data_IF_820098635457
#
_entry.id   IF_820098635457
#
_cell.length_a   1.000
_cell.length_b   1.000
_cell.length_c   1.000
_cell.angle_alpha   90.00
_cell.angle_beta   90.00
_cell.angle_gamma   90.00
#
_symmetry.space_group_name_H-M   'P 1'
#
loop_
_entity.id
_entity.type
_entity.pdbx_description
1 polymer ?
#
# COMPACT_ATOMS: atom_id res chain seq x y z
N UNK A 1 -36.37 48.61 -22.90
CA UNK A 1 -36.44 46.79 -23.31
C UNK A 1 -34.59 46.27 -23.30
N UNK A 2 -33.23 47.26 -22.76
CA UNK A 2 -31.93 46.27 -23.12
C UNK A 2 -31.54 46.25 -21.64
N UNK A 3 -32.08 46.99 -20.75
CA UNK A 3 -31.55 46.36 -19.45
C UNK A 3 -31.84 44.94 -19.08
N UNK A 4 -33.12 44.58 -19.14
CA UNK A 4 -33.68 43.19 -18.89
C UNK A 4 -33.15 42.42 -19.61
N UNK A 5 -32.49 42.21 -20.70
CA UNK A 5 -31.96 41.52 -21.39
C UNK A 5 -30.22 41.04 -21.05
N UNK A 6 -29.85 42.45 -20.66
CA UNK A 6 -28.13 41.99 -20.33
C UNK A 6 -28.43 41.40 -18.50
N UNK A 7 -29.42 41.81 -17.96
CA UNK A 7 -29.61 41.06 -16.55
C UNK A 7 -29.54 39.36 -16.67
N UNK A 8 -30.24 38.90 -18.12
CA UNK A 8 -30.10 37.75 -18.01
C UNK A 8 -29.32 36.95 -18.61
N UNK A 9 -28.71 37.86 -19.38
CA UNK A 9 -27.33 37.24 -19.91
C UNK A 9 -26.01 36.97 -18.49
N UNK A 10 -26.11 38.16 -17.65
CA UNK A 10 -24.81 37.99 -16.81
C UNK A 10 -25.43 36.69 -15.53
N UNK A 11 -26.95 36.55 -15.21
CA UNK A 11 -27.13 35.14 -14.44
C UNK A 11 -27.06 33.97 -15.15
N UNK A 12 -27.03 34.24 -16.53
CA UNK A 12 -26.62 32.75 -17.60
C UNK A 12 -25.34 32.73 -17.49
N UNK A 13 -24.22 33.55 -17.08
CA UNK A 13 -22.75 32.97 -17.15
C UNK A 13 -22.52 32.88 -15.87
N UNK A 14 -23.20 33.65 -14.84
CA UNK A 14 -22.83 33.16 -13.17
C UNK A 14 -23.33 31.86 -13.35
N UNK A 15 -23.91 30.87 -13.94
CA UNK A 15 -24.74 29.53 -13.67
C UNK A 15 -23.65 28.71 -14.38
N UNK A 16 -22.66 29.02 -15.48
CA UNK A 16 -21.48 28.31 -16.10
C UNK A 16 -20.29 27.28 -14.97
N UNK A 17 -20.05 28.70 -13.96
CA UNK A 17 -19.03 28.39 -13.16
C UNK A 17 -19.12 27.38 -11.90
N UNK A 18 -20.26 27.07 -11.87
CA UNK A 18 -20.56 26.12 -10.71
C UNK A 18 -20.01 24.55 -10.53
N UNK A 19 -19.11 24.03 -11.30
CA UNK A 19 -18.78 22.36 -11.48
C UNK A 19 -17.06 23.02 -10.93
N UNK A 20 -16.85 22.89 -9.68
CA UNK A 20 -15.29 22.56 -8.98
C UNK A 20 -15.73 20.76 -8.96
N UNK A 21 -15.50 20.15 -9.48
CA UNK A 21 -15.07 19.12 -9.56
C UNK A 21 -14.26 18.99 -8.35
N UNK A 22 -14.78 18.84 -7.27
CA UNK A 22 -13.66 17.87 -5.98
C UNK A 22 -13.14 16.16 -6.60
N UNK A 23 -11.92 16.73 -6.81
CA UNK A 23 -11.11 15.45 -7.67
C UNK A 23 -10.59 15.01 -6.28
N UNK A 24 -11.35 13.73 -5.93
CA UNK A 24 -11.06 12.94 -4.87
C UNK A 24 -9.80 12.48 -5.43
N UNK A 25 -9.31 12.39 -4.22
CA UNK A 25 -7.39 12.31 -4.02
C UNK A 25 -7.64 10.83 -4.94
N UNK A 26 -7.46 10.98 -6.15
CA UNK A 26 -6.39 9.68 -6.63
C UNK A 26 -5.84 9.32 -5.79
N UNK A 27 -5.71 8.00 -5.05
CA UNK A 27 -4.59 7.47 -4.57
C UNK A 27 -4.16 6.84 -5.70
N UNK A 28 -3.19 7.41 -6.82
CA UNK A 28 -2.83 7.11 -7.45
C UNK A 28 -1.34 6.74 -6.89
N UNK A 29 -1.22 5.02 -7.11
CA UNK A 29 0.24 4.60 -6.16
C UNK A 29 1.09 5.39 -7.11
N UNK A 30 1.68 6.74 -6.05
CA UNK A 30 2.28 7.50 -6.23
C UNK A 30 3.31 6.58 -7.26
N UNK A 31 3.71 6.53 -8.33
CA UNK A 31 5.25 6.21 -8.64
C UNK A 31 5.88 6.22 -8.01
N UNK A 32 7.05 5.14 -6.94
CA UNK A 32 7.92 5.66 -6.42
C UNK A 32 8.56 6.97 -7.22
N UNK A 33 8.99 8.05 -6.06
CA UNK A 33 9.27 8.88 -6.49
C UNK A 33 11.07 8.44 -6.98
N UNK A 34 11.32 9.09 -8.66
CA UNK A 34 12.72 8.51 -8.88
C UNK A 34 13.82 8.91 -7.25
N UNK A 35 14.70 7.84 -7.62
CA UNK A 35 15.67 7.85 -6.10
C UNK A 35 14.81 7.53 -5.20
N UNK A 36 13.41 6.77 -4.68
CA UNK A 36 13.07 6.63 -3.73
C UNK A 36 14.53 5.40 -2.63
N UNK A 37 14.51 4.62 -3.18
CA UNK A 37 15.71 4.04 -3.26
C UNK A 37 17.01 4.16 -3.88
N UNK A 38 18.33 4.12 -3.02
CA UNK A 38 19.71 4.57 -3.56
C UNK A 38 20.40 3.43 -3.49
N UNK A 39 20.92 2.35 -4.36
CA UNK A 39 21.76 1.36 -3.95
C UNK A 39 23.18 2.22 -3.13
N UNK A 40 23.20 1.20 -1.65
CA UNK A 40 24.50 1.95 -1.14
C UNK A 40 25.85 0.68 -1.45
N UNK A 41 27.32 1.61 -1.34
CA UNK A 41 28.39 0.74 -1.32
C UNK A 41 28.60 0.26 -0.13
N UNK A 42 29.38 -0.84 0.30
CA UNK A 42 29.49 -1.38 1.19
C UNK A 42 30.03 -1.20 2.22
N UNK A 43 31.36 -0.66 1.91
CA UNK A 43 32.58 0.44 2.68
C UNK A 43 31.93 2.00 3.19
N UNK A 44 30.99 2.27 3.03
CA UNK A 44 29.62 3.34 3.96
C UNK A 44 28.45 3.15 5.00
N UNK A 45 29.09 1.67 4.76
CA UNK A 45 27.57 0.94 6.04
C UNK A 45 27.93 0.55 7.46
N UNK A 46 28.02 1.49 8.17
CA UNK A 46 28.86 1.02 9.40
C UNK A 46 27.96 -0.35 9.90
N UNK A 47 29.02 -0.70 10.84
CA UNK A 47 28.93 -1.96 11.85
C UNK A 47 28.04 -1.95 12.42
N UNK A 48 26.43 -2.24 12.57
CA UNK A 48 25.35 -2.72 13.50
C UNK A 48 24.65 -3.69 13.63
N UNK A 49 24.48 -3.64 14.85
CA UNK A 49 23.81 -4.94 15.44
C UNK A 49 22.47 -4.87 15.70
N UNK A 50 21.75 -5.02 15.52
CA UNK A 50 19.71 -5.74 15.98
C UNK A 50 20.20 -5.65 17.69
N UNK A 51 19.19 -5.02 18.33
CA UNK A 51 19.19 -5.45 19.73
C UNK A 51 18.20 -5.93 19.92
N UNK A 52 17.10 -6.41 18.90
CA UNK A 52 16.23 -7.05 19.30
C UNK A 52 16.03 -8.78 19.22
N UNK A 53 15.27 -9.61 19.81
CA UNK A 53 15.50 -10.66 19.64
C UNK A 53 15.53 -11.79 18.63
N UNK A 54 16.79 -12.67 18.53
CA UNK A 54 16.64 -13.90 17.40
C UNK A 54 15.51 -14.68 17.29
N UNK A 55 15.10 -14.74 18.12
CA UNK A 55 13.77 -15.84 17.76
C UNK A 55 13.00 -15.22 17.00
N UNK A 56 12.18 -13.70 17.46
CA UNK A 56 11.21 -12.67 16.64
C UNK A 56 11.44 -13.01 15.17
N UNK A 57 12.80 -12.38 15.12
CA UNK A 57 13.45 -12.45 13.20
C UNK A 57 13.32 -13.57 12.74
N UNK A 58 13.89 -14.81 13.73
CA UNK A 58 13.55 -16.53 12.71
C UNK A 58 11.81 -16.48 12.67
N UNK A 59 10.94 -16.36 13.31
CA UNK A 59 9.57 -16.23 13.16
C UNK A 59 9.06 -15.29 12.10
N UNK A 60 9.77 -13.91 12.03
CA UNK A 60 9.44 -13.08 10.82
C UNK A 60 9.58 -13.43 9.76
N UNK A 61 10.63 -14.00 9.58
CA UNK A 61 11.78 -14.81 8.40
C UNK A 61 10.59 -16.06 7.58
N UNK A 62 9.89 -16.53 8.42
CA UNK A 62 9.32 -17.63 8.21
C UNK A 62 7.95 -17.53 7.90
N UNK A 63 7.19 -16.80 8.53
CA UNK A 63 6.10 -16.12 8.17
C UNK A 63 6.36 -15.42 6.89
N UNK A 64 7.14 -14.69 6.33
CA UNK A 64 7.55 -14.25 5.09
C UNK A 64 7.63 -14.68 3.91
N UNK A 65 8.20 -16.24 4.28
CA UNK A 65 8.46 -17.25 3.18
C UNK A 65 7.22 -18.19 2.93
N UNK A 66 6.07 -18.09 3.92
CA UNK A 66 5.03 -18.28 4.01
C UNK A 66 4.21 -17.82 3.22
N UNK A 67 4.03 -16.71 3.43
CA UNK A 67 3.61 -15.57 2.38
C UNK A 67 4.20 -15.67 0.81
N UNK A 68 4.82 -16.01 0.67
CA UNK A 68 5.54 -15.80 -0.70
C UNK A 68 5.58 -17.05 -1.63
N UNK A 69 5.34 -18.44 -0.97
CA UNK A 69 4.68 -19.75 -1.24
C UNK A 69 3.44 -19.98 -1.92
N UNK A 70 2.82 -18.70 -1.53
CA UNK A 70 1.04 -18.06 -2.05
C UNK A 70 1.17 -17.51 -3.48
N UNK A 71 2.43 -17.25 -4.06
CA UNK A 71 3.15 -16.11 -5.27
C UNK A 71 3.49 -16.94 -6.13
N UNK A 72 3.26 -16.45 -7.31
CA UNK A 72 4.37 -17.09 -8.48
C UNK A 72 5.46 -16.23 -8.14
N UNK A 73 6.90 -17.51 -8.57
CA UNK A 73 8.03 -17.27 -8.49
C UNK A 73 8.50 -16.39 -9.47
N UNK A 74 7.59 -16.35 -10.43
CA UNK A 74 8.06 -15.42 -11.65
C UNK A 74 7.44 -13.51 -11.32
N UNK A 75 6.54 -13.31 -10.37
CA UNK A 75 6.22 -12.29 -10.34
C UNK A 75 7.30 -11.47 -9.54
N UNK A 76 7.13 -10.00 -10.03
CA UNK A 76 8.07 -9.28 -9.36
C UNK A 76 7.65 -7.98 -8.62
N UNK A 77 8.80 -7.37 -7.93
CA UNK A 77 9.00 -6.43 -7.37
C UNK A 77 9.85 -5.45 -7.75
N UNK A 78 9.80 -3.81 -7.14
CA UNK A 78 10.73 -3.03 -7.86
C UNK A 78 11.13 -2.43 -6.60
N UNK A 79 12.75 -2.54 -6.41
CA UNK A 79 13.37 -1.91 -5.48
C UNK A 79 14.56 -1.13 -6.24
N UNK A 80 14.38 0.40 -6.16
CA UNK A 80 14.79 0.70 -6.60
C UNK A 80 14.85 0.92 -8.23
N UNK A 81 15.56 1.03 -8.97
CA UNK A 81 15.45 0.44 -10.88
C UNK A 81 15.61 -1.13 -10.79
N UNK A 82 16.00 -1.92 -9.69
CA UNK A 82 16.15 -3.77 -9.79
C UNK A 82 14.85 -3.89 -10.16
N UNK A 83 14.62 -4.95 -10.98
CA UNK A 83 13.54 -5.66 -10.71
C UNK A 83 14.16 -6.76 -9.77
N UNK A 84 13.02 -7.62 -8.91
CA UNK A 84 13.45 -8.46 -8.27
C UNK A 84 12.07 -9.34 -8.35
N UNK A 85 12.73 -11.13 -8.75
CA UNK A 85 11.45 -12.14 -8.77
C UNK A 85 11.34 -12.44 -7.07
N UNK A 86 10.22 -13.01 -7.25
CA UNK A 86 9.38 -13.89 -5.80
C UNK A 86 10.47 -14.78 -5.44
N UNK A 87 11.07 -15.29 -6.53
CA UNK A 87 11.96 -16.25 -6.26
C UNK A 87 13.04 -15.78 -5.79
N UNK A 88 13.77 -14.83 -6.21
CA UNK A 88 15.28 -14.00 -5.76
C UNK A 88 14.37 -13.61 -4.79
N UNK A 89 13.63 -13.19 -3.97
CA UNK A 89 13.11 -12.73 -2.92
C UNK A 89 13.20 -13.98 -1.52
N UNK A 90 12.39 -15.03 -2.06
CA UNK A 90 12.52 -16.29 -0.96
C UNK A 90 14.42 -16.74 -0.96
N UNK A 91 14.60 -16.93 -1.86
CA UNK A 91 16.05 -17.49 -2.20
C UNK A 91 17.07 -16.18 -0.85
N UNK A 92 16.93 -14.90 -0.88
CA UNK A 92 17.32 -13.84 0.30
C UNK A 92 16.76 -14.24 1.64
N UNK A 93 15.80 -14.56 1.88
CA UNK A 93 15.55 -14.63 3.20
C UNK A 93 15.93 -16.04 3.61
N UNK A 94 16.10 -17.13 2.82
CA UNK A 94 16.56 -18.47 3.17
C UNK A 94 18.24 -17.82 3.74
N UNK A 95 18.98 -17.48 2.81
CA UNK A 95 20.13 -16.99 2.92
C UNK A 95 20.74 -16.37 4.16
N UNK A 96 19.43 -15.36 4.52
CA UNK A 96 19.44 -14.35 5.68
C UNK A 96 19.59 -15.08 7.25
N UNK A 97 18.69 -16.43 6.68
CA UNK A 97 18.24 -16.90 7.44
C UNK A 97 19.48 -17.74 8.24
N UNK A 98 19.74 -18.98 7.70
CA UNK A 98 21.12 -19.14 7.67
C UNK A 98 22.39 -18.28 8.24
N UNK A 99 22.35 -17.37 7.55
CA UNK A 99 23.51 -16.44 8.02
C UNK A 99 23.02 -15.66 9.61
N UNK A 100 21.91 -15.33 9.79
CA UNK A 100 21.29 -15.04 11.05
C UNK A 100 21.39 -16.21 12.32
N UNK A 101 21.26 -17.34 11.91
CA UNK A 101 21.34 -18.95 12.74
C UNK A 101 22.44 -18.95 13.05
N UNK A 102 23.52 -19.04 12.68
CA UNK A 102 24.91 -19.68 12.60
C UNK A 102 25.24 -19.31 13.76
N UNK A 103 26.81 -20.02 14.20
CA UNK A 103 27.01 -20.01 15.46
C UNK A 103 28.23 -18.89 15.25
N UNK A 104 28.29 -18.55 14.50
CA UNK A 104 29.12 -17.20 13.83
C UNK A 104 29.22 -15.93 14.87
N UNK A 105 30.51 -15.29 14.85
CA UNK A 105 30.17 -13.88 15.49
C UNK A 105 29.08 -13.07 14.75
N UNK A 106 28.77 -12.15 14.93
CA UNK A 106 27.68 -11.26 14.59
C UNK A 106 29.29 -10.22 13.56
N UNK A 107 30.21 -10.13 13.68
CA UNK A 107 31.04 -10.06 12.67
C UNK A 107 31.58 -10.28 11.75
N UNK A 108 31.15 -11.61 11.45
CA UNK A 108 31.44 -12.54 10.46
C UNK A 108 29.57 -12.36 10.28
N UNK A 109 28.59 -12.69 10.65
CA UNK A 109 27.87 -12.74 9.90
C UNK A 109 27.65 -11.44 9.28
N UNK A 110 28.03 -10.14 9.74
CA UNK A 110 27.15 -8.82 9.38
C UNK A 110 28.15 -8.54 7.92
N UNK A 111 29.48 -9.22 7.83
CA UNK A 111 30.22 -9.16 6.54
C UNK A 111 29.90 -10.28 5.61
N UNK A 112 29.09 -11.19 5.89
CA UNK A 112 28.49 -12.18 4.80
C UNK A 112 26.95 -11.33 4.18
N UNK A 113 26.48 -10.67 5.45
CA UNK A 113 25.40 -9.81 4.95
C UNK A 113 25.86 -8.79 4.06
N UNK A 114 27.06 -8.16 4.05
CA UNK A 114 27.60 -6.85 3.12
C UNK A 114 27.85 -7.60 2.02
N UNK A 115 28.23 -8.89 1.64
CA UNK A 115 28.73 -9.54 0.62
C UNK A 115 27.78 -10.25 -0.54
N UNK A 116 26.64 -10.46 0.08
CA UNK A 116 25.39 -11.36 -0.48
C UNK A 116 24.80 -10.33 -1.04
N UNK A 117 24.48 -9.50 -0.40
CA UNK A 117 23.04 -8.31 -0.43
C UNK A 117 23.58 -7.11 -0.82
N UNK A 118 22.51 -6.71 -1.35
CA UNK A 118 22.49 -5.26 -2.24
C UNK A 118 21.30 -4.47 -1.11
N UNK A 119 22.33 -3.31 -0.55
CA UNK A 119 21.35 -2.66 0.65
C UNK A 119 21.35 -1.49 0.11
N UNK A 120 20.14 -0.61 -0.01
CA UNK A 120 19.65 0.24 -0.25
C UNK A 120 19.58 1.02 0.91
N UNK A 121 19.56 2.62 0.76
CA UNK A 121 18.99 3.32 1.13
C UNK A 121 17.79 4.10 0.88
N UNK A 122 16.75 4.65 1.56
CA UNK A 122 15.73 4.83 1.54
C UNK A 122 15.95 6.92 1.45
N UNK A 123 15.30 7.71 0.44
CA UNK A 123 15.56 9.02 0.48
C UNK A 123 14.77 9.68 1.90
N UNK A 124 14.36 9.25 1.80
CA UNK A 124 12.88 9.76 3.10
C UNK A 124 11.93 10.66 2.76
N UNK A 125 11.18 11.25 3.93
CA UNK A 125 9.81 11.79 3.54
C UNK A 125 10.05 12.70 2.51
N UNK A 126 11.26 13.82 2.93
CA UNK A 126 11.70 14.99 2.40
C UNK A 126 13.02 15.18 1.56
N UNK A 127 13.11 14.19 1.16
CA UNK A 127 14.04 13.98 0.26
C UNK A 127 15.64 14.07 0.65
N UNK A 128 15.62 14.89 1.85
CA UNK A 128 17.06 14.85 2.75
C UNK A 128 17.29 14.48 3.70
N UNK A 129 16.94 12.87 3.73
CA UNK A 129 17.04 11.21 4.94
C UNK A 129 16.43 11.47 5.80
N UNK A 130 15.55 12.49 6.44
CA UNK A 130 14.68 12.56 7.26
C UNK A 130 13.72 11.18 7.02
N UNK A 131 13.29 10.50 7.92
CA UNK A 131 12.58 9.36 8.31
C UNK A 131 11.17 9.97 9.13
N UNK A 132 9.99 9.13 8.60
CA UNK A 132 9.32 9.61 9.85
C UNK A 132 8.29 8.13 10.05
N UNK A 133 8.74 7.55 11.57
CA UNK A 133 8.68 6.52 11.60
C UNK A 133 7.03 6.34 12.46
N UNK A 134 6.11 5.87 12.09
CA UNK A 134 4.45 5.53 12.67
C UNK A 134 4.24 4.29 13.25
N UNK A 135 3.63 4.08 14.11
CA UNK A 135 3.13 2.55 14.64
C UNK A 135 1.47 2.73 14.18
N UNK A 136 1.27 1.32 14.01
CA UNK A 136 -0.11 0.78 13.96
C UNK A 136 -0.31 -0.95 14.92
N UNK A 137 -1.34 -0.65 15.04
CA UNK A 137 -1.29 -2.00 16.20
C UNK A 137 -2.84 -2.83 15.64
N UNK A 138 -2.79 -3.88 16.50
CA UNK A 138 -4.24 -4.70 15.96
C UNK A 138 -5.09 -4.21 17.65
N UNK A 139 -6.20 -3.61 17.24
CA UNK A 139 -7.48 -3.39 18.15
C UNK A 139 -8.02 -4.62 18.51
N UNK A 140 -7.97 -4.88 19.65
CA UNK A 140 -9.01 -6.17 20.27
C UNK A 140 -10.45 -5.41 21.20
N UNK A 141 -11.32 -5.81 20.50
CA UNK A 141 -13.13 -5.27 20.89
C UNK A 141 -13.73 -6.50 21.34
N UNK A 142 -14.25 -6.30 22.86
CA UNK A 142 -15.33 -7.12 23.15
C UNK A 142 -16.31 -7.41 22.56
N UNK A 143 -17.06 -8.21 21.67
CA UNK A 143 -17.80 -8.39 21.23
C UNK A 143 -19.38 -9.59 21.50
N UNK A 144 -19.87 -9.59 20.83
CA UNK A 144 -21.01 -10.54 20.91
C UNK A 144 -21.43 -11.23 19.56
N UNK A 145 -21.87 -12.56 19.45
CA UNK A 145 -22.48 -13.14 18.40
C UNK A 145 -24.41 -12.94 18.54
N UNK A 146 -24.84 -12.13 19.29
CA UNK A 146 -25.96 -11.88 19.41
C UNK A 146 -26.16 -10.42 20.04
N UNK A 147 -26.93 -9.47 19.25
CA UNK A 147 -27.04 -8.33 19.69
C UNK A 147 -27.71 -8.58 21.24
N UNK A 148 -27.44 -7.16 22.03
CA UNK A 148 -27.78 -6.88 23.11
C UNK A 148 -27.76 -5.34 23.51
N UNK A 149 -28.10 -4.44 24.73
CA UNK A 149 -28.33 -3.36 24.59
C UNK A 149 -26.99 -2.64 24.95
N UNK A 150 -25.84 -3.28 24.81
CA UNK A 150 -24.25 -3.08 25.03
C UNK A 150 -23.80 -3.12 23.63
N UNK A 151 -24.57 -4.63 23.01
CA UNK A 151 -23.40 -4.74 21.77
C UNK A 151 -24.40 -4.68 20.54
N UNK A 152 -24.68 -3.47 20.28
CA UNK A 152 -25.90 -3.11 18.86
C UNK A 152 -25.03 -2.56 17.95
N UNK A 153 -23.92 -2.87 17.69
CA UNK A 153 -23.14 -2.12 16.76
C UNK A 153 -22.38 -3.74 15.41
N UNK A 154 -22.95 -3.96 14.73
CA UNK A 154 -22.94 -4.76 13.95
C UNK A 154 -21.18 -4.71 13.42
N UNK A 155 -20.64 -6.38 12.85
CA UNK A 155 -19.65 -5.79 12.28
C UNK A 155 -20.00 -6.51 10.73
N UNK A 156 -19.90 -5.92 9.48
CA UNK A 156 -20.55 -6.71 8.63
C UNK A 156 -19.46 -7.29 7.78
N UNK A 157 -19.73 -8.48 6.99
CA UNK A 157 -19.14 -9.10 6.19
C UNK A 157 -19.64 -8.40 5.05
N UNK A 158 -18.47 -8.24 3.96
CA UNK A 158 -18.69 -8.00 2.61
C UNK A 158 -19.86 -8.41 2.40
N UNK A 159 -20.97 -7.49 1.93
CA UNK A 159 -22.49 -7.51 1.77
C UNK A 159 -22.27 -7.97 0.25
N UNK A 160 -23.34 -8.99 0.03
CA UNK A 160 -23.60 -10.10 -1.34
C UNK A 160 -23.78 -9.08 -2.73
N UNK A 161 -24.62 -7.74 -2.54
CA UNK A 161 -24.92 -6.94 -3.60
C UNK A 161 -23.45 -6.27 -4.48
N UNK A 162 -22.61 -5.77 -3.63
CA UNK A 162 -21.56 -4.95 -3.75
C UNK A 162 -20.64 -5.24 -5.10
N UNK A 163 -20.80 -4.41 -6.00
CA UNK A 163 -20.22 -4.87 -7.67
C UNK A 163 -19.06 -3.80 -7.35
N UNK A 164 -17.41 -4.52 -7.78
CA UNK A 164 -16.41 -3.44 -7.96
C UNK A 164 -16.21 -4.06 -9.30
N UNK A 165 -16.41 -2.50 -9.93
CA UNK A 165 -16.58 -2.58 -11.60
C UNK A 165 -14.79 -2.35 -11.77
N UNK A 166 -14.41 -2.66 -12.69
CA UNK A 166 -12.97 -2.62 -13.61
C UNK A 166 -13.45 -1.61 -14.78
N UNK A 167 -13.60 -0.59 -14.94
CA UNK A 167 -14.06 0.25 -15.85
C UNK A 167 -12.93 0.39 -17.20
N UNK A 168 -11.93 -0.41 -17.06
CA UNK A 168 -10.35 -0.86 -17.92
C UNK A 168 -10.72 -1.92 -19.24
N UNK A 169 -11.84 -2.86 -18.20
CA UNK A 169 -12.74 -4.01 -18.73
C UNK A 169 -13.51 -3.16 -19.96
N UNK A 170 -13.90 -2.03 -20.01
CA UNK A 170 -15.04 -1.30 -20.91
C UNK A 170 -14.40 -0.64 -22.14
N UNK A 171 -13.37 0.56 -21.27
CA UNK A 171 -12.45 1.54 -21.97
C UNK A 171 -11.09 1.32 -21.54
N UNK A 172 -10.19 1.32 -22.33
CA UNK A 172 -8.86 1.37 -21.99
C UNK A 172 -8.37 2.65 -21.16
N UNK A 173 -8.94 3.76 -21.74
CA UNK A 173 -9.01 5.22 -21.00
C UNK A 173 -9.01 5.07 -19.43
N UNK A 174 -9.62 3.91 -18.99
CA UNK A 174 -10.05 3.69 -17.70
C UNK A 174 -9.62 2.56 -17.35
N UNK A 175 -8.33 2.26 -17.96
CA UNK A 175 -7.60 0.83 -17.36
C UNK A 175 -6.76 0.90 -15.93
N UNK A 176 -7.06 1.72 -14.93
CA UNK A 176 -6.69 1.63 -14.25
C UNK A 176 -7.59 1.97 -13.08
N UNK A 177 -8.69 2.31 -13.21
CA UNK A 177 -10.32 3.16 -12.46
C UNK A 177 -11.02 1.57 -11.89
N UNK A 178 -11.24 1.46 -10.74
CA UNK A 178 -12.46 1.13 -10.48
C UNK A 178 -13.64 2.01 -9.61
N UNK A 179 -14.56 1.40 -9.88
CA UNK A 179 -16.02 1.84 -9.06
C UNK A 179 -16.78 0.68 -8.19
N UNK A 180 -17.41 1.43 -7.13
CA UNK A 180 -17.70 0.60 -6.30
C UNK A 180 -19.15 1.00 -6.41
N UNK A 181 -19.93 -0.37 -6.42
CA UNK A 181 -21.47 0.43 -6.92
C UNK A 181 -22.26 -0.82 -6.57
N UNK A 182 -23.67 -0.95 -6.65
CA UNK A 182 -24.47 -1.77 -6.44
C UNK A 182 -25.88 -1.94 -7.60
N UNK A 183 -26.60 -2.91 -7.80
CA UNK A 183 -27.91 -3.14 -8.64
C UNK A 183 -28.68 -2.48 -8.36
N UNK A 184 -29.55 -0.98 -9.10
CA UNK A 184 -31.29 -0.69 -8.34
C UNK A 184 -31.36 -0.53 -9.62
N UNK A 185 -32.88 -1.19 -9.55
CA UNK A 185 -34.05 -0.59 -10.45
C UNK A 185 -33.37 -1.12 -12.31
N UNK A 186 -32.43 -1.61 -12.01
CA UNK A 186 -31.92 -2.09 -13.14
C UNK A 186 -30.63 -1.10 -13.86
N UNK A 187 -30.47 -0.40 -13.01
CA UNK A 187 -29.04 0.60 -12.89
C UNK A 187 -28.15 0.63 -11.90
N UNK A 188 -26.55 0.45 -12.04
CA UNK A 188 -25.36 0.17 -11.01
C UNK A 188 -25.44 1.85 -10.79
N UNK A 189 -25.65 2.03 -9.50
CA UNK A 189 -25.56 3.10 -8.53
C UNK A 189 -24.42 3.38 -7.56
N UNK A 190 -23.56 4.02 -7.35
CA UNK A 190 -22.71 3.94 -6.18
C UNK A 190 -23.21 3.12 -5.18
N UNK A 191 -22.60 2.42 -4.40
CA UNK A 191 -22.35 1.83 -3.08
C UNK A 191 -22.86 2.58 -1.72
N UNK A 192 -23.30 2.12 -0.60
CA UNK A 192 -23.35 2.82 0.11
C UNK A 192 -22.24 3.94 0.59
N UNK A 193 -22.61 4.99 1.43
CA UNK A 193 -21.32 5.55 2.29
C UNK A 193 -21.57 4.73 3.77
N UNK A 194 -20.67 5.19 4.45
CA UNK A 194 -20.65 5.21 5.80
C UNK A 194 -21.96 5.58 6.90
N UNK A 195 -22.50 6.61 6.00
CA UNK A 195 -23.56 7.65 6.88
C UNK A 195 -24.85 7.12 6.56
N UNK A 196 -25.15 6.15 5.33
CA UNK A 196 -26.14 5.51 4.96
C UNK A 196 -26.37 4.22 5.51
#
# INVERSE_FOLDING_TARGET
MTVQRFLVCLLVLLSVAGCAVVKKPVITQKEAPKGALSLVSPEKIPFHIDDLDRESLMAAIEKSLRYYDGIKDTATYLFGERRVTVNELKESLLAFRDIMGSQESEIIKWRKILNLFDVYRAAGYDSNGTVLFTGYFESSLEGSMTETERYKYPVYKTPDDILVINLGKFNKKYSNEKIIGRVKDGEVVPYYTRYD
#
